data_IF_933479070476
#
_entry.id   IF_933479070476
#
_cell.length_a   1.000
_cell.length_b   1.000
_cell.length_c   1.000
_cell.angle_alpha   90.00
_cell.angle_beta   90.00
_cell.angle_gamma   90.00
#
_symmetry.space_group_name_H-M   'P 1'
#
loop_
_entity.id
_entity.type
_entity.pdbx_description
1 polymer ?
#
# COMPACT_ATOMS: atom_id res chain seq x y z
N UNK A 1 0.53 -15.50 -5.58
CA UNK A 1 1.69 -15.49 -6.37
C UNK A 1 2.25 -16.26 -7.29
N UNK A 2 2.69 -16.16 -8.46
CA UNK A 2 3.33 -16.84 -9.23
C UNK A 2 4.51 -17.00 -9.38
N UNK A 3 5.50 -18.14 -8.76
CA UNK A 3 7.05 -18.65 -8.23
C UNK A 3 7.86 -17.68 -9.34
N UNK A 4 7.43 -17.46 -10.89
CA UNK A 4 7.81 -16.54 -11.24
C UNK A 4 7.80 -15.43 -11.40
N UNK A 5 7.31 -14.87 -10.99
CA UNK A 5 6.38 -13.48 -10.82
C UNK A 5 7.65 -13.08 -9.58
N UNK A 6 7.48 -14.19 -8.33
CA UNK A 6 8.02 -13.86 -6.85
C UNK A 6 9.59 -13.74 -7.23
N UNK A 7 10.20 -14.67 -8.52
CA UNK A 7 11.44 -14.84 -8.86
C UNK A 7 12.32 -12.93 -9.19
N UNK A 8 11.27 -12.67 -10.09
CA UNK A 8 11.30 -11.54 -10.65
C UNK A 8 11.29 -10.24 -10.21
N UNK A 9 10.62 -9.81 -8.95
CA UNK A 9 10.20 -9.30 -7.50
C UNK A 9 11.65 -9.48 -6.78
N UNK A 10 12.11 -10.77 -6.62
CA UNK A 10 13.41 -10.61 -5.50
C UNK A 10 14.72 -10.25 -6.62
N UNK A 11 14.73 -10.45 -8.00
CA UNK A 11 15.71 -9.71 -8.67
C UNK A 11 15.81 -8.09 -8.68
N UNK A 12 14.52 -8.14 -9.03
CA UNK A 12 14.04 -6.15 -9.00
C UNK A 12 14.52 -6.02 -7.72
N UNK A 13 14.09 -6.22 -6.18
CA UNK A 13 14.33 -5.46 -5.21
C UNK A 13 15.81 -5.50 -5.08
N UNK A 14 16.67 -6.98 -4.88
CA UNK A 14 18.00 -7.80 -4.68
C UNK A 14 18.81 -6.31 -5.32
N UNK A 15 18.36 -5.99 -6.81
CA UNK A 15 19.41 -5.13 -7.39
C UNK A 15 19.50 -3.39 -6.88
N UNK A 16 17.93 -2.95 -5.90
CA UNK A 16 17.61 -2.18 -5.48
C UNK A 16 18.67 -1.54 -4.23
N UNK A 17 19.22 -2.87 -3.38
CA UNK A 17 19.48 -3.13 -2.41
C UNK A 17 20.83 -1.84 -1.84
N UNK A 18 20.98 -1.29 -0.74
CA UNK A 18 22.24 -1.25 -0.72
C UNK A 18 23.35 -2.15 -0.12
N UNK A 19 25.23 -2.07 -1.10
CA UNK A 19 25.80 -3.24 -0.71
C UNK A 19 26.06 -3.76 0.31
N UNK A 20 25.92 -2.91 1.66
CA UNK A 20 26.04 -4.28 2.47
C UNK A 20 24.62 -5.28 3.21
N UNK A 21 23.75 -4.33 2.84
CA UNK A 21 22.29 -5.84 2.85
C UNK A 21 22.51 -6.67 1.68
N UNK A 22 22.69 -6.35 0.54
CA UNK A 22 22.90 -7.38 -0.55
C UNK A 22 23.82 -8.38 0.13
N UNK A 23 25.00 -8.12 0.41
CA UNK A 23 25.97 -9.09 1.16
C UNK A 23 25.31 -10.09 1.91
N UNK A 24 24.34 -9.05 3.39
CA UNK A 24 24.07 -10.35 4.35
C UNK A 24 22.74 -10.90 3.01
N UNK A 25 22.23 -10.44 2.36
CA UNK A 25 21.08 -11.08 1.42
C UNK A 25 22.27 -12.32 0.93
N UNK A 26 22.78 -12.26 0.36
CA UNK A 26 23.68 -13.07 -0.63
C UNK A 26 24.59 -13.92 0.14
N UNK A 27 24.64 -13.93 1.29
CA UNK A 27 25.72 -14.48 2.26
C UNK A 27 24.92 -15.89 2.69
N UNK A 28 23.31 -15.96 2.28
CA UNK A 28 22.21 -17.17 2.40
C UNK A 28 22.72 -17.88 4.34
N UNK A 29 23.21 -17.20 5.07
CA UNK A 29 23.39 -17.17 6.70
C UNK A 29 22.53 -16.85 7.22
N UNK A 30 21.60 -15.80 7.19
CA UNK A 30 20.37 -15.53 7.65
C UNK A 30 19.12 -16.56 7.49
N UNK A 31 19.68 -17.73 6.44
CA UNK A 31 18.54 -18.81 6.14
C UNK A 31 18.80 -19.92 6.99
N UNK A 32 20.41 -20.04 7.45
CA UNK A 32 20.47 -20.82 8.47
C UNK A 32 20.13 -20.61 10.05
N UNK A 33 20.68 -18.98 9.90
CA UNK A 33 19.86 -18.45 11.20
C UNK A 33 18.26 -18.96 11.27
N UNK A 34 17.85 -18.18 9.86
CA UNK A 34 16.02 -18.66 10.54
C UNK A 34 15.64 -20.05 10.74
N UNK A 35 16.61 -20.90 9.86
CA UNK A 35 16.12 -22.25 9.90
C UNK A 35 16.44 -22.77 11.71
N UNK A 36 17.58 -22.08 12.18
CA UNK A 36 17.64 -22.51 13.71
C UNK A 36 16.72 -21.89 14.42
N UNK A 37 16.24 -20.66 14.18
CA UNK A 37 14.92 -20.34 15.20
C UNK A 37 13.87 -20.92 15.14
N UNK A 38 13.44 -21.47 13.54
CA UNK A 38 12.11 -22.14 13.40
C UNK A 38 12.03 -23.55 14.29
N UNK A 39 13.59 -24.47 14.25
CA UNK A 39 13.34 -25.50 15.42
C UNK A 39 13.16 -24.96 16.30
N UNK A 40 13.91 -24.12 17.09
CA UNK A 40 14.17 -23.54 18.36
C UNK A 40 12.25 -23.94 18.96
N UNK A 41 11.60 -22.64 17.90
CA UNK A 41 10.23 -22.18 18.48
C UNK A 41 9.30 -23.66 17.84
N UNK A 42 9.43 -24.73 17.48
CA UNK A 42 8.88 -25.61 16.84
C UNK A 42 7.81 -25.42 15.48
N UNK A 43 8.04 -24.18 14.83
CA UNK A 43 7.23 -23.92 14.03
C UNK A 43 6.85 -25.32 13.16
N UNK A 44 5.77 -25.56 12.85
CA UNK A 44 5.40 -26.13 11.45
C UNK A 44 5.93 -25.77 10.05
N UNK A 45 5.27 -26.57 9.29
CA UNK A 45 5.82 -26.04 7.44
C UNK A 45 5.80 -24.89 7.32
N UNK A 46 4.11 -24.67 7.57
CA UNK A 46 3.52 -23.78 6.82
C UNK A 46 4.17 -22.43 7.42
N UNK A 47 4.40 -21.87 8.59
CA UNK A 47 4.84 -21.06 9.65
C UNK A 47 6.32 -21.10 9.23
N UNK A 48 7.14 -21.79 9.18
CA UNK A 48 8.50 -21.64 8.49
C UNK A 48 8.53 -21.11 7.43
N UNK A 49 7.65 -21.58 6.42
CA UNK A 49 7.45 -20.92 4.81
C UNK A 49 6.93 -19.66 5.05
N UNK A 50 5.76 -18.75 5.72
CA UNK A 50 5.57 -17.44 6.15
C UNK A 50 6.72 -16.66 7.17
N UNK A 51 7.37 -17.65 7.67
CA UNK A 51 8.79 -17.01 8.09
C UNK A 51 9.43 -16.31 7.69
N UNK A 52 10.12 -17.50 6.37
CA UNK A 52 11.31 -17.09 5.09
C UNK A 52 10.80 -15.98 4.17
N UNK A 53 9.61 -16.14 4.08
CA UNK A 53 8.50 -15.10 2.91
C UNK A 53 8.55 -13.94 3.55
N UNK A 54 8.15 -13.89 4.78
CA UNK A 54 8.25 -12.55 5.72
C UNK A 54 9.84 -11.92 5.89
N UNK A 55 10.50 -12.38 6.30
CA UNK A 55 11.88 -12.21 6.37
C UNK A 55 12.83 -12.13 4.88
N UNK A 56 12.27 -12.68 3.93
CA UNK A 56 12.98 -12.38 2.82
C UNK A 56 12.32 -11.19 1.88
N UNK A 57 11.39 -10.66 2.14
CA UNK A 57 10.26 -9.42 1.84
C UNK A 57 11.19 -7.87 2.44
N UNK A 58 11.35 -8.30 4.10
CA UNK A 58 11.59 -7.60 5.14
C UNK A 58 13.11 -7.09 4.59
N UNK A 59 13.93 -7.89 4.43
CA UNK A 59 15.41 -8.27 3.81
C UNK A 59 15.48 -7.46 2.34
N UNK A 60 14.81 -7.74 1.57
CA UNK A 60 14.25 -6.88 0.68
C UNK A 60 14.41 -5.71 0.33
N UNK A 61 13.56 -4.98 1.53
CA UNK A 61 13.34 -3.26 1.98
C UNK A 61 11.72 -3.64 1.31
N UNK A 62 10.87 -4.15 1.00
CA UNK A 62 9.32 -4.19 0.53
C UNK A 62 8.57 -3.81 1.45
N UNK A 63 9.12 -4.58 2.89
CA UNK A 63 8.19 -4.08 4.18
C UNK A 63 8.75 -3.64 5.05
N UNK A 64 8.01 -2.78 5.87
CA UNK A 64 8.36 -1.68 6.77
C UNK A 64 8.84 -3.15 8.06
N UNK A 65 9.74 -2.94 9.04
CA UNK A 65 10.22 -3.65 10.38
C UNK A 65 8.58 -3.58 10.75
N UNK A 66 7.67 -2.70 11.18
CA UNK A 66 6.74 -2.67 12.17
C UNK A 66 5.94 -3.58 11.51
N UNK A 67 5.86 -3.23 10.12
CA UNK A 67 4.71 -4.25 9.21
C UNK A 67 4.97 -5.75 9.87
N UNK A 68 6.26 -6.28 9.29
CA UNK A 68 7.09 -7.37 9.29
C UNK A 68 6.73 -8.05 11.17
N UNK A 69 6.62 -7.09 11.73
CA UNK A 69 6.59 -7.55 12.97
C UNK A 69 4.73 -8.27 13.51
N UNK A 70 3.88 -7.08 13.20
CA UNK A 70 2.31 -7.00 12.43
C UNK A 70 2.56 -8.46 12.13
N UNK A 71 3.09 -8.98 10.77
CA UNK A 71 2.58 -9.87 9.54
C UNK A 71 3.00 -11.41 10.38
N UNK A 72 3.99 -11.36 10.77
CA UNK A 72 4.34 -12.48 12.21
C UNK A 72 3.57 -12.90 13.09
N UNK A 73 3.63 -11.60 14.06
CA UNK A 73 2.34 -12.04 15.37
C UNK A 73 0.86 -12.48 14.75
N UNK A 74 0.49 -12.19 14.00
CA UNK A 74 -0.90 -12.06 12.78
C UNK A 74 -0.73 -13.73 12.12
N UNK A 75 0.09 -13.93 11.25
CA UNK A 75 0.38 -15.13 10.62
C UNK A 75 0.74 -16.55 11.18
N UNK A 76 1.98 -16.14 11.85
CA UNK A 76 2.60 -17.58 12.63
C UNK A 76 1.34 -18.32 13.35
N UNK A 77 0.96 -17.42 13.86
CA UNK A 77 -0.66 -17.91 15.27
C UNK A 77 -0.15 -18.44 16.48
N UNK A 78 1.16 -17.93 16.82
CA UNK A 78 1.89 -18.40 17.71
C UNK A 78 1.06 -17.71 19.20
N UNK A 79 1.57 -18.23 20.56
CA UNK A 79 1.59 -17.26 21.16
C UNK A 79 2.37 -16.22 21.56
N UNK A 80 1.65 -14.96 22.53
CA UNK A 80 2.22 -13.80 22.10
C UNK A 80 3.85 -13.67 22.65
N UNK A 81 4.21 -14.65 24.10
CA UNK A 81 5.59 -14.75 24.29
C UNK A 81 6.65 -15.51 23.63
N UNK A 82 6.40 -16.57 22.85
CA UNK A 82 7.32 -17.63 22.39
C UNK A 82 7.42 -16.29 21.02
N UNK A 83 6.33 -15.83 20.58
CA UNK A 83 6.18 -14.91 19.14
C UNK A 83 7.44 -13.56 19.36
N UNK A 84 6.79 -12.77 20.52
CA UNK A 84 8.38 -11.80 20.98
C UNK A 84 9.73 -12.02 20.96
N UNK A 85 9.72 -13.29 21.48
CA UNK A 85 10.78 -13.97 21.99
C UNK A 85 11.65 -14.14 20.42
N UNK A 86 10.90 -14.79 20.16
CA UNK A 86 11.51 -15.13 18.60
C UNK A 86 11.51 -14.27 17.30
N UNK A 87 10.72 -13.07 17.45
CA UNK A 87 11.67 -11.78 16.94
C UNK A 87 12.26 -10.99 17.49
N UNK A 88 13.25 -11.40 18.71
CA UNK A 88 13.70 -10.07 19.20
C UNK A 88 14.80 -11.24 18.87
N UNK A 89 15.23 -12.68 19.13
CA UNK A 89 16.04 -13.22 18.17
C UNK A 89 16.61 -13.06 16.49
N UNK A 90 15.34 -12.92 16.17
CA UNK A 90 15.58 -12.43 14.69
C UNK A 90 15.95 -11.08 14.31
N UNK A 91 15.48 -9.83 15.00
CA UNK A 91 16.34 -8.63 15.29
C UNK A 91 17.59 -8.82 15.21
N UNK A 92 18.30 -9.36 16.79
CA UNK A 92 19.35 -9.78 17.28
C UNK A 92 19.92 -10.18 16.20
N UNK A 93 19.76 -11.57 15.55
CA UNK A 93 20.80 -12.39 14.91
C UNK A 93 20.80 -11.76 13.27
N UNK A 94 19.82 -11.15 12.86
CA UNK A 94 19.79 -11.20 11.56
C UNK A 94 19.85 -9.60 10.68
N UNK A 95 18.95 -8.80 12.18
CA UNK A 95 18.92 -7.08 11.29
C UNK A 95 19.11 -6.26 11.50
N UNK A 96 20.13 -6.48 13.14
CA UNK A 96 20.22 -5.44 13.77
C UNK A 96 21.45 -4.70 12.91
N UNK A 97 22.28 -5.68 12.36
CA UNK A 97 23.90 -5.44 11.75
C UNK A 97 22.95 -4.10 10.51
N UNK A 98 22.25 -4.60 9.70
CA UNK A 98 21.15 -3.85 8.95
C UNK A 98 20.64 -2.72 8.62
N UNK A 99 19.91 -2.99 9.85
CA UNK A 99 18.54 -1.96 10.09
C UNK A 99 18.70 -0.90 9.54
N UNK A 100 19.95 0.17 9.40
CA UNK A 100 19.84 1.46 8.84
C UNK A 100 19.28 0.96 6.98
N UNK A 101 19.86 0.36 6.67
CA UNK A 101 19.97 -0.20 5.70
C UNK A 101 18.62 -0.55 4.52
N UNK A 102 18.01 -1.57 5.72
CA UNK A 102 16.29 -1.80 5.36
C UNK A 102 15.62 -0.77 5.20
N UNK A 103 15.77 0.00 6.45
CA UNK A 103 14.95 1.65 6.44
C UNK A 103 14.99 2.39 5.30
N UNK A 104 16.59 2.54 4.67
CA UNK A 104 16.95 3.25 3.58
C UNK A 104 16.11 2.68 2.31
N UNK A 105 16.54 1.53 2.25
CA UNK A 105 15.95 0.28 1.25
C UNK A 105 14.49 0.43 0.99
N UNK A 106 13.53 0.43 2.19
CA UNK A 106 12.41 0.43 2.15
C UNK A 106 11.49 1.67 1.57
N UNK A 107 12.20 3.03 2.15
CA UNK A 107 11.66 4.17 1.96
C UNK A 107 12.53 4.66 0.06
N UNK A 108 13.13 4.42 -0.06
CA UNK A 108 14.10 4.13 -1.62
C UNK A 108 12.75 3.46 -2.51
N UNK A 109 12.30 2.34 -2.27
CA UNK A 109 11.37 1.65 -2.76
C UNK A 109 10.02 1.86 -2.71
N UNK A 110 9.73 2.20 -1.67
CA UNK A 110 8.18 3.32 -1.54
C UNK A 110 8.18 4.70 -2.74
N UNK A 111 9.61 5.59 -2.13
CA UNK A 111 9.44 6.54 -3.19
C UNK A 111 9.47 6.27 -4.81
N UNK A 112 10.14 5.02 -5.20
CA UNK A 112 10.17 4.69 -6.73
C UNK A 112 8.75 3.72 -7.15
N UNK A 113 7.92 3.27 -6.45
CA UNK A 113 6.62 3.06 -6.53
C UNK A 113 5.99 4.22 -6.42
N UNK A 114 5.55 5.49 -6.06
CA UNK A 114 5.11 6.56 -5.79
C UNK A 114 5.84 7.41 -7.41
N UNK A 115 7.08 7.51 -7.66
CA UNK A 115 7.30 7.85 -8.82
C UNK A 115 7.07 7.48 -9.98
N UNK A 116 6.96 5.88 -10.23
CA UNK A 116 6.45 5.18 -10.94
C UNK A 116 5.00 4.97 -11.09
N UNK A 117 4.02 5.26 -10.04
CA UNK A 117 2.45 6.01 -10.08
C UNK A 117 2.30 7.40 -10.15
N UNK A 118 3.25 8.16 -10.36
CA UNK A 118 3.30 9.41 -10.67
C UNK A 118 3.85 9.79 -11.96
N UNK A 119 4.59 8.89 -12.19
CA UNK A 119 4.32 8.68 -14.07
C UNK A 119 3.04 8.33 -14.71
N UNK A 120 2.82 7.35 -13.80
CA UNK A 120 1.09 7.28 -14.52
C UNK A 120 0.37 8.23 -13.92
N UNK A 121 0.62 9.40 -13.05
CA UNK A 121 -0.05 11.10 -13.35
C UNK A 121 0.10 11.53 -14.45
N UNK A 122 1.20 11.16 -15.58
CA UNK A 122 1.50 12.20 -16.04
C UNK A 122 0.18 12.09 -17.45
N UNK A 123 -0.93 12.06 -17.31
CA UNK A 123 -2.10 11.72 -17.98
C UNK A 123 -3.28 12.17 -16.96
N UNK A 124 -3.34 13.41 -16.42
CA UNK A 124 -5.05 13.75 -16.53
C UNK A 124 -5.73 12.86 -17.68
N UNK A 125 -6.74 11.63 -16.95
CA UNK A 125 -7.73 10.88 -17.86
C UNK A 125 -8.28 11.66 -18.68
N UNK A 126 -8.33 11.92 -19.52
CA UNK A 126 -9.29 12.63 -20.50
C UNK A 126 -10.70 12.93 -20.33
N UNK A 127 -11.40 12.08 -19.02
CA UNK A 127 -12.72 12.21 -18.56
C UNK A 127 -12.41 13.62 -17.20
N UNK A 128 -11.25 13.90 -16.96
CA UNK A 128 -11.07 15.03 -16.25
C UNK A 128 -10.62 16.57 -16.77
N UNK A 129 -10.43 16.36 -17.42
CA UNK A 129 -10.19 17.78 -18.44
C UNK A 129 -11.50 18.95 -18.57
N UNK A 130 -12.45 17.89 -18.71
CA UNK A 130 -13.42 18.71 -18.62
C UNK A 130 -14.43 19.42 -17.62
N UNK A 131 -13.78 18.67 -16.18
CA UNK A 131 -14.16 19.58 -14.76
C UNK A 131 -13.71 20.91 -14.53
N UNK A 132 -14.78 21.30 -13.89
CA UNK A 132 -13.90 22.83 -13.32
C UNK A 132 -13.13 22.93 -12.82
N UNK A 133 -12.22 23.94 -12.89
CA UNK A 133 -10.61 23.98 -12.46
C UNK A 133 -10.96 23.50 -10.84
N UNK A 134 -11.59 24.54 -10.07
CA UNK A 134 -11.95 24.14 -8.73
C UNK A 134 -11.80 22.41 -8.08
N UNK A 135 -12.71 21.73 -9.19
CA UNK A 135 -13.13 20.82 -8.50
C UNK A 135 -12.07 19.55 -8.96
N UNK A 136 -11.01 20.81 -10.44
CA UNK A 136 -9.98 19.71 -10.59
C UNK A 136 -8.79 19.57 -9.46
N UNK A 137 -8.38 20.91 -9.34
CA UNK A 137 -7.66 21.12 -8.35
C UNK A 137 -8.15 20.07 -6.77
N UNK A 138 -9.16 20.23 -6.06
CA UNK A 138 -9.31 19.50 -5.15
C UNK A 138 -9.17 17.50 -5.22
N UNK A 139 -9.69 17.62 -6.43
CA UNK A 139 -8.58 16.08 -6.64
C UNK A 139 -7.80 15.50 -6.87
N UNK A 140 -6.49 16.42 -7.80
CA UNK A 140 -5.38 16.58 -7.43
C UNK A 140 -5.03 16.57 -6.28
N UNK A 141 -5.35 17.56 -4.79
CA UNK A 141 -5.45 17.76 -3.81
C UNK A 141 -5.45 16.57 -2.52
N UNK A 142 -6.31 15.78 -3.28
CA UNK A 142 -6.88 14.85 -2.41
C UNK A 142 -5.91 13.32 -2.69
N UNK A 143 -5.21 13.13 -3.86
CA UNK A 143 -3.95 12.06 -3.60
C UNK A 143 -5.29 10.83 -3.80
N UNK A 144 -6.15 10.99 -4.56
CA UNK A 144 -7.18 9.80 -4.64
C UNK A 144 -6.63 8.45 -5.87
N UNK A 145 -6.22 8.98 -6.92
CA UNK A 145 -5.01 7.90 -7.17
C UNK A 145 -4.19 6.95 -6.40
N UNK A 146 -3.26 7.59 -5.68
CA UNK A 146 -2.72 7.00 -4.47
C UNK A 146 -3.60 5.72 -3.34
N UNK A 147 -4.40 6.89 -3.00
CA UNK A 147 -5.15 6.03 -2.11
C UNK A 147 -6.17 4.58 -3.10
N UNK A 148 -6.49 4.91 -4.18
CA UNK A 148 -7.21 4.20 -4.71
C UNK A 148 -6.25 2.88 -5.11
N UNK A 149 -4.91 3.10 -5.63
CA UNK A 149 -3.55 1.99 -5.78
C UNK A 149 -3.88 1.10 -3.98
N UNK A 150 -3.60 2.06 -3.45
CA UNK A 150 -3.20 1.25 -1.96
C UNK A 150 -4.51 0.36 -1.73
N UNK A 151 -5.88 1.32 -1.65
CA UNK A 151 -7.10 -0.37 -1.27
C UNK A 151 -7.42 -0.96 -2.35
N UNK A 152 -6.74 -1.00 -3.78
CA UNK A 152 -6.63 -2.14 -4.99
C UNK A 152 -5.60 -3.05 -4.02
N UNK A 153 -4.40 -2.59 -3.97
CA UNK A 153 -3.52 -3.76 -3.56
C UNK A 153 -3.80 -4.49 -2.14
N UNK A 154 -4.50 -3.90 -1.35
CA UNK A 154 -4.80 -4.38 0.09
C UNK A 154 -6.17 -5.67 -0.04
N UNK A 155 -7.12 -5.18 -1.31
CA UNK A 155 -7.46 -6.49 -1.97
C UNK A 155 -7.37 -7.61 -2.42
N UNK A 156 -5.96 -7.51 -3.19
CA UNK A 156 -5.24 -8.69 -3.79
C UNK A 156 -5.63 -8.16 -5.86
N UNK A 157 -6.35 -7.02 -5.73
CA UNK A 157 -6.84 -6.83 -6.81
C UNK A 157 -5.65 -6.75 -8.24
N UNK A 158 -5.89 -7.60 -9.58
CA UNK A 158 -4.84 -7.87 -10.36
C UNK A 158 -5.02 -6.26 -11.20
N UNK A 159 -4.18 -5.93 -12.15
CA UNK A 159 -3.88 -4.90 -13.03
C UNK A 159 -5.42 -4.91 -13.70
N UNK A 160 -5.84 -5.68 -13.97
CA UNK A 160 -7.16 -5.69 -15.11
C UNK A 160 -8.03 -5.16 -14.22
N UNK A 161 -8.62 -5.80 -13.14
CA UNK A 161 -9.40 -5.36 -11.73
C UNK A 161 -8.97 -3.81 -11.25
N UNK A 162 -8.16 -3.83 -11.23
CA UNK A 162 -7.44 -2.44 -10.86
C UNK A 162 -7.82 -1.45 -11.83
N UNK A 163 -8.05 -1.51 -13.05
CA UNK A 163 -7.75 -0.45 -14.23
C UNK A 163 -9.76 -0.41 -14.44
N UNK A 164 -10.45 -1.47 -13.96
CA UNK A 164 -11.86 -1.34 -13.90
C UNK A 164 -12.10 -0.43 -12.44
N UNK A 165 -11.73 -0.40 -11.23
CA UNK A 165 -11.98 0.39 -10.18
C UNK A 165 -11.63 1.33 -10.63
N UNK A 166 -10.48 1.59 -11.04
CA UNK A 166 -10.02 3.21 -11.26
C UNK A 166 -11.05 3.64 -11.96
N UNK A 167 -11.21 3.29 -13.36
CA UNK A 167 -12.87 3.87 -13.95
C UNK A 167 -13.91 4.12 -13.57
N UNK A 168 -14.69 2.95 -12.76
CA UNK A 168 -15.75 3.05 -11.90
C UNK A 168 -15.58 4.26 -10.75
N UNK A 169 -14.40 4.18 -10.32
CA UNK A 169 -14.51 5.29 -9.33
C UNK A 169 -14.28 6.95 -9.74
N UNK A 170 -13.35 6.54 -10.73
CA UNK A 170 -13.05 7.93 -12.07
C UNK A 170 -14.85 8.31 -12.35
N UNK A 171 -15.96 7.32 -12.67
CA UNK A 171 -17.45 7.84 -13.49
C UNK A 171 -18.03 8.00 -12.39
N UNK A 172 -17.74 7.96 -11.00
CA UNK A 172 -18.53 8.22 -9.96
C UNK A 172 -17.92 9.48 -10.08
N UNK A 173 -16.65 9.97 -9.57
CA UNK A 173 -16.31 11.29 -9.06
C UNK A 173 -16.24 12.59 -10.74
N UNK A 174 -16.74 11.88 -11.73
CA UNK A 174 -17.44 13.14 -12.31
C UNK A 174 -18.95 12.59 -12.88
N UNK A 175 -19.61 11.98 -11.65
CA UNK A 175 -21.15 12.22 -11.88
C UNK A 175 -21.45 11.38 -13.04
N UNK A 176 -20.67 10.48 -13.65
CA UNK A 176 -21.18 9.37 -15.03
C UNK A 176 -22.41 8.25 -14.08
N UNK A 177 -21.46 7.89 -12.79
CA UNK A 177 -22.04 6.63 -12.37
C UNK A 177 -22.99 7.47 -10.96
N UNK A 178 -24.19 7.20 -10.86
CA UNK A 178 -25.03 7.40 -9.64
C UNK A 178 -24.75 6.52 -8.59
N UNK A 179 -24.10 7.36 -7.64
CA UNK A 179 -24.05 6.77 -6.14
C UNK A 179 -24.58 5.56 -5.51
N UNK A 180 -26.34 5.56 -6.03
CA UNK A 180 -26.83 4.25 -5.45
C UNK A 180 -26.69 3.14 -6.23
N UNK A 181 -26.20 3.20 -7.44
CA UNK A 181 -25.57 2.10 -8.76
C UNK A 181 -24.19 1.15 -8.11
N UNK A 182 -23.54 2.26 -7.67
CA UNK A 182 -22.12 2.34 -7.68
C UNK A 182 -21.57 1.00 -7.69
N UNK A 183 -22.30 0.16 -6.33
CA UNK A 183 -22.17 -1.23 -6.20
C UNK A 183 -22.11 -2.08 -7.29
N UNK A 184 -23.12 -2.02 -7.90
CA UNK A 184 -23.34 -3.10 -8.67
C UNK A 184 -22.78 -2.64 -10.02
N UNK A 185 -21.97 -1.68 -10.36
CA UNK A 185 -20.91 -1.27 -11.38
C UNK A 185 -19.75 -2.31 -10.97
N UNK A 186 -19.37 -2.20 -10.11
CA UNK A 186 -18.05 -2.93 -9.32
C UNK A 186 -18.23 -4.31 -8.71
N UNK A 187 -19.67 -5.05 -8.45
CA UNK A 187 -19.92 -5.92 -8.85
C UNK A 187 -19.88 -6.77 -10.11
N UNK A 188 -19.86 -6.05 -11.36
CA UNK A 188 -20.17 -6.56 -12.34
C UNK A 188 -18.35 -6.72 -12.71
N UNK A 189 -17.81 -5.38 -12.51
CA UNK A 189 -16.11 -5.50 -13.36
C UNK A 189 -15.51 -6.20 -12.80
N UNK A 190 -15.37 -5.72 -11.20
CA UNK A 190 -14.29 -6.35 -10.79
C UNK A 190 -14.59 -8.37 -10.04
N UNK A 191 -15.58 -8.76 -10.51
CA UNK A 191 -16.15 -9.98 -10.21
C UNK A 191 -15.32 -10.34 -8.26
N UNK A 192 -15.80 -9.98 -7.68
CA UNK A 192 -15.11 -10.47 -5.98
C UNK A 192 -16.41 -11.03 -5.23
N UNK A 193 -16.21 -11.25 -4.56
CA UNK A 193 -16.97 -12.40 -3.89
C UNK A 193 -17.88 -10.60 -3.17
N UNK A 194 -19.46 -10.66 -2.78
CA UNK A 194 -20.23 -9.76 -2.23
C UNK A 194 -19.59 -9.11 -0.85
N UNK A 195 -19.00 -10.35 0.04
CA UNK A 195 -18.47 -9.85 1.16
C UNK A 195 -17.41 -8.66 0.97
N UNK A 196 -16.06 -9.27 0.14
CA UNK A 196 -15.34 -8.47 0.09
C UNK A 196 -15.25 -7.03 -1.09
N UNK A 197 -16.57 -6.84 -1.73
CA UNK A 197 -17.03 -5.83 -2.28
C UNK A 197 -17.36 -4.56 -1.47
N UNK A 198 -18.39 -5.25 -0.35
CA UNK A 198 -19.21 -4.08 0.62
C UNK A 198 -18.15 -3.95 1.20
N UNK A 199 -16.62 -4.28 1.56
CA UNK A 199 -15.73 -3.67 2.94
C UNK A 199 -15.11 -2.99 1.51
N UNK A 200 -14.55 -3.41 0.14
CA UNK A 200 -14.06 -2.27 -0.94
C UNK A 200 -14.44 -0.99 -1.16
N UNK A 201 -15.67 -1.04 -0.95
CA UNK A 201 -16.67 0.30 -1.48
C UNK A 201 -16.75 1.12 -0.04
N UNK A 202 -16.64 0.08 1.23
CA UNK A 202 -16.92 1.12 2.64
C UNK A 202 -15.19 1.90 2.62
N UNK A 203 -14.08 1.19 2.34
CA UNK A 203 -12.35 1.92 1.98
C UNK A 203 -12.67 2.85 1.17
N UNK A 204 -13.66 2.88 0.29
CA UNK A 204 -13.18 3.86 -0.73
C UNK A 204 -14.01 5.07 -0.28
N UNK A 205 -15.04 4.68 0.51
CA UNK A 205 -16.44 5.69 0.50
C UNK A 205 -15.28 6.71 1.85
N UNK A 206 -14.65 6.01 3.17
CA UNK A 206 -13.97 6.58 3.99
C UNK A 206 -12.78 7.23 3.42
N UNK A 207 -11.88 6.25 2.70
CA UNK A 207 -10.76 7.10 2.15
C UNK A 207 -10.69 8.30 1.15
N UNK A 208 -11.20 7.76 0.14
CA UNK A 208 -11.49 8.74 -0.84
C UNK A 208 -12.47 10.10 -1.38
N UNK A 209 -13.99 9.40 -1.31
CA UNK A 209 -15.30 9.91 -1.17
C UNK A 209 -15.38 11.04 0.01
N UNK A 210 -15.04 10.45 1.05
CA UNK A 210 -15.54 11.28 2.36
C UNK A 210 -14.68 12.97 2.23
N UNK A 211 -13.09 12.96 1.76
CA UNK A 211 -12.38 13.78 1.79
C UNK A 211 -12.89 14.52 0.56
N UNK A 212 -12.81 14.18 -0.60
CA UNK A 212 -13.59 14.78 -1.93
C UNK A 212 -15.13 15.51 -1.70
N UNK A 213 -15.59 15.09 -0.99
CA UNK A 213 -16.86 15.48 -0.26
C UNK A 213 -16.84 16.85 0.55
N UNK A 214 -15.88 16.45 1.65
CA UNK A 214 -15.74 17.74 2.87
C UNK A 214 -15.06 18.89 1.84
N UNK A 215 -13.95 18.31 0.79
CA UNK A 215 -12.86 19.82 0.59
C UNK A 215 -14.49 20.35 -0.77
N UNK A 216 -15.41 19.47 -1.48
CA UNK A 216 -16.65 20.32 -2.12
C UNK A 216 -17.14 21.15 -1.22
N UNK A 217 -17.61 20.67 0.01
CA UNK A 217 -18.19 21.49 1.13
C UNK A 217 -17.78 23.07 1.48
N UNK A 218 -16.22 23.01 1.18
CA UNK A 218 -15.40 24.06 1.73
C UNK A 218 -15.94 25.17 0.76
N UNK A 219 -15.83 24.87 -0.38
CA UNK A 219 -15.54 25.81 -1.82
C UNK A 219 -17.16 25.97 -1.75
N UNK A 220 -18.17 25.62 -1.46
CA UNK A 220 -19.85 25.48 -1.50
C UNK A 220 -20.62 26.49 -0.22
N UNK A 221 -19.72 26.37 0.84
CA UNK A 221 -19.88 26.94 1.64
C UNK A 221 -19.60 28.63 2.09
N UNK A 222 -20.57 29.40 1.83
CA UNK A 222 -20.06 30.81 1.61
C UNK A 222 -19.25 31.24 2.83
N UNK A 223 -18.32 31.28 2.64
CA UNK A 223 -16.76 31.98 3.21
C UNK A 223 -17.85 33.41 4.24
N UNK A 224 -18.15 33.03 4.79
CA UNK A 224 -18.41 34.29 6.14
C UNK A 224 -17.34 35.12 5.33
N UNK A 225 -17.80 36.27 4.05
CA UNK A 225 -17.03 37.36 4.33
C UNK A 225 -16.84 37.95 5.40
N UNK A 226 -15.80 38.09 6.47
CA UNK A 226 -15.58 38.57 7.43
C UNK A 226 -16.42 39.92 7.14
N UNK A 227 -17.63 40.42 8.32
CA UNK A 227 -18.22 41.50 7.55
C UNK A 227 -17.64 42.93 7.69
N UNK A 228 -16.94 43.00 6.60
CA UNK A 228 -16.84 44.41 6.38
C UNK A 228 -18.02 45.59 6.85
N UNK A 229 -17.69 45.96 7.99
CA UNK A 229 -18.72 46.57 8.13
C UNK A 229 -19.33 47.78 7.41
N UNK A 230 -19.72 46.87 6.73
CA UNK A 230 -20.88 48.21 5.66
C UNK A 230 -22.00 48.28 6.65
N UNK A 231 -22.20 49.40 6.66
CA UNK A 231 -22.98 50.25 7.96
C UNK A 231 -23.96 49.93 7.25
N UNK A 232 -24.61 48.59 7.73
CA UNK A 232 -26.01 48.86 7.69
C UNK A 232 -27.05 49.47 7.34
N UNK A 233 -26.61 50.84 8.04
CA UNK A 233 -27.43 51.94 8.42
C UNK A 233 -27.51 53.07 7.08
N UNK A 234 -26.41 52.83 6.12
CA UNK A 234 -26.22 53.24 4.77
C UNK A 234 -27.38 52.48 3.97
N UNK A 235 -27.47 51.45 4.05
CA UNK A 235 -28.37 50.80 3.17
C UNK A 235 -29.97 50.57 3.40
N UNK A 236 -30.63 51.15 4.60
CA UNK A 236 -31.81 51.05 5.19
C UNK A 236 -31.99 52.36 4.53
N UNK A 237 -31.13 53.88 4.99
CA UNK A 237 -31.69 54.69 4.85
C UNK A 237 -31.68 55.61 3.46
N UNK A 238 -30.39 54.51 2.73
CA UNK A 238 -30.98 54.83 0.93
C UNK A 238 -32.37 54.21 0.55
N UNK A 239 -32.77 53.51 1.13
CA UNK A 239 -34.23 52.75 1.00
C UNK A 239 -35.51 53.89 1.59
N UNK A 240 -34.96 55.09 2.23
CA UNK A 240 -36.00 55.58 2.66
C UNK A 240 -37.00 54.69 4.02
N UNK A 241 -35.96 54.14 4.39
CA UNK A 241 -36.77 53.02 5.55
C UNK A 241 -36.34 53.86 6.92
N UNK A 242 -36.89 54.83 7.71
CA UNK A 242 -36.39 55.52 8.90
C UNK A 242 -36.96 54.15 10.31
N UNK A 243 -36.05 53.41 11.18
CA UNK A 243 -35.94 53.07 11.83
C UNK A 243 -36.53 53.91 13.13
N UNK A 244 -37.59 53.45 13.71
CA UNK A 244 -38.54 54.06 15.16
C UNK A 244 -38.05 53.13 15.63
N UNK A 245 -37.85 53.69 16.62
CA UNK A 245 -37.14 52.87 18.03
C UNK A 245 -38.49 52.66 18.56
N UNK A 246 -39.21 51.64 18.01
CA UNK A 246 -40.87 51.35 18.95
C UNK A 246 -40.21 50.09 19.99
N UNK A 247 -40.06 50.55 21.20
CA UNK A 247 -40.48 49.40 22.63
C UNK A 247 -41.60 48.54 22.36
N UNK A 248 -41.23 47.26 21.42
CA UNK A 248 -41.97 45.96 21.70
C UNK A 248 -41.65 45.09 22.24
N UNK A 249 -42.45 45.32 23.73
CA UNK A 249 -42.63 43.92 24.97
C UNK A 249 -43.46 42.93 23.97
N UNK A 250 -42.39 41.19 23.57
CA UNK A 250 -43.70 40.34 23.19
C UNK A 250 -43.29 39.77 24.51
N UNK A 251 -44.46 39.33 24.64
CA UNK A 251 -44.86 37.97 25.33
C UNK A 251 -44.90 36.81 25.42
N UNK A 252 -43.13 36.44 26.03
CA UNK A 252 -42.84 35.14 26.20
C UNK A 252 -43.69 34.24 26.88
N UNK A 253 -44.59 33.67 26.06
CA UNK A 253 -45.20 32.70 26.36
C UNK A 253 -44.86 31.23 26.44
N UNK A 254 -43.73 30.31 27.14
CA UNK A 254 -43.16 29.61 26.98
C UNK A 254 -44.34 27.87 27.35
N UNK A 255 -44.41 27.46 26.21
CA UNK A 255 -45.13 25.68 25.71
C UNK A 255 -43.85 24.59 25.68
N UNK A 256 -43.56 24.36 27.36
CA UNK A 256 -43.08 23.11 27.33
C UNK A 256 -43.21 21.92 26.88
N UNK A 257 -42.85 21.42 25.57
CA UNK A 257 -43.52 20.25 24.95
C UNK A 257 -43.09 19.06 25.96
N UNK A 258 -43.64 18.31 26.37
CA UNK A 258 -43.76 17.56 27.72
C UNK A 258 -43.24 16.21 27.06
N UNK A 259 -43.16 16.06 25.99
CA UNK A 259 -42.81 14.58 25.02
C UNK A 259 -41.16 13.72 24.89
N UNK A 260 -40.39 14.90 25.23
CA UNK A 260 -39.48 13.90 25.35
C UNK A 260 -39.00 13.04 26.65
N UNK A 261 -39.47 13.41 27.66
CA UNK A 261 -39.47 11.75 28.90
C UNK A 261 -40.17 10.43 28.61
N UNK A 262 -41.20 10.87 27.49
CA UNK A 262 -41.87 9.37 27.67
C UNK A 262 -41.08 8.78 26.61
N UNK A 263 -40.56 9.45 25.81
CA UNK A 263 -39.51 8.63 24.67
C UNK A 263 -38.45 7.61 25.11
N UNK A 264 -37.86 8.86 26.53
CA UNK A 264 -36.64 8.03 27.02
C UNK A 264 -36.91 7.14 27.73
N UNK A 265 -38.36 6.79 28.17
CA UNK A 265 -38.78 5.37 29.46
C UNK A 265 -39.04 4.00 28.28
N UNK A 266 -39.10 4.32 26.90
CA UNK A 266 -39.68 3.29 26.21
C UNK A 266 -38.21 2.52 25.62
N UNK A 267 -36.59 3.34 26.03
CA UNK A 267 -35.23 2.77 25.28
C UNK A 267 -35.00 2.18 26.37
N UNK A 268 -35.16 2.78 27.96
CA UNK A 268 -34.69 1.62 28.82
C UNK A 268 -35.00 0.32 29.62
N UNK A 269 -35.84 -0.27 28.91
CA UNK A 269 -36.90 -1.42 29.18
C UNK A 269 -37.20 -2.19 27.66
N UNK A 270 -35.97 -2.90 27.08
CA UNK A 270 -36.70 -3.68 26.10
C UNK A 270 -37.18 -5.03 25.99
N UNK A 271 -38.21 -5.12 26.06
CA UNK A 271 -38.87 -6.79 25.76
C UNK A 271 -37.97 -7.91 26.02
N UNK A 272 -37.91 -8.71 26.84
CA UNK A 272 -37.15 -10.05 26.56
C UNK A 272 -37.59 -10.72 25.47
N UNK A 273 -36.20 -10.89 24.56
CA UNK A 273 -36.12 -11.65 23.44
C UNK A 273 -36.15 -13.38 23.96
N UNK A 274 -37.28 -14.05 23.34
CA UNK A 274 -37.70 -15.54 23.29
C UNK A 274 -36.27 -15.80 22.82
N UNK A 275 -35.59 -17.18 23.53
CA UNK A 275 -35.01 -18.08 23.19
C UNK A 275 -34.84 -18.38 21.65
N UNK A 276 -33.63 -18.01 21.13
CA UNK A 276 -33.59 -18.89 19.77
C UNK A 276 -32.82 -19.92 20.01
N UNK A 277 -33.62 -21.46 19.63
CA UNK A 277 -33.62 -22.92 19.67
C UNK A 277 -31.76 -23.18 18.85
N UNK A 278 -30.85 -23.72 19.72
CA UNK A 278 -29.74 -24.35 18.85
C UNK A 278 -30.22 -25.62 18.11
N UNK A 279 -29.56 -25.87 17.05
CA UNK A 279 -29.53 -26.88 15.90
C UNK A 279 -27.72 -27.43 15.94
N UNK A 280 -27.33 -28.33 16.92
CA UNK A 280 -26.27 -28.84 17.45
C UNK A 280 -25.99 -29.93 15.55
N UNK A 281 -25.21 -29.90 14.98
CA UNK A 281 -24.45 -30.37 13.82
C UNK A 281 -24.21 -31.67 14.49
N UNK A 282 -24.27 -33.22 14.47
CA UNK A 282 -23.42 -34.30 14.35
C UNK A 282 -22.71 -34.87 13.17
N UNK A 283 -21.59 -35.61 13.70
CA UNK A 283 -21.44 -36.27 12.46
C UNK A 283 -19.86 -35.49 11.89
N UNK A 284 -19.03 -36.16 11.55
CA UNK A 284 -18.73 -37.48 11.68
C UNK A 284 -16.83 -37.65 12.01
N UNK A 285 -16.13 -38.26 12.89
CA UNK A 285 -14.89 -38.65 13.13
C UNK A 285 -14.31 -39.67 11.68
N UNK A 286 -13.04 -39.49 10.88
CA UNK A 286 -12.12 -40.03 10.17
C UNK A 286 -10.66 -39.74 10.33
N UNK A 287 -10.18 -40.67 11.57
CA UNK A 287 -8.83 -40.76 11.38
C UNK A 287 -7.98 -41.29 10.46
N UNK A 288 -7.02 -40.56 10.27
CA UNK A 288 -6.08 -40.62 9.39
C UNK A 288 -4.81 -40.80 9.88
N UNK A 289 -3.95 -41.48 9.41
CA UNK A 289 -2.44 -42.54 10.68
C UNK A 289 -1.41 -41.77 10.16
N UNK A 290 -0.51 -41.23 10.86
CA UNK A 290 1.12 -41.23 10.93
C UNK A 290 1.45 -42.16 9.96
N UNK A 291 2.25 -41.77 8.80
CA UNK A 291 3.17 -42.16 7.98
C UNK A 291 4.67 -41.02 7.81
N UNK A 292 5.52 -41.64 8.53
CA UNK A 292 7.01 -41.04 9.29
C UNK A 292 7.88 -40.63 8.02
N UNK A 293 8.10 -39.68 7.06
CA UNK A 293 9.59 -40.06 6.00
C UNK A 293 10.13 -38.50 6.65
N UNK A 294 11.15 -38.62 7.10
CA UNK A 294 12.04 -37.27 7.61
C UNK A 294 12.78 -37.01 6.05
N UNK A 295 12.31 -35.74 5.50
CA UNK A 295 12.54 -35.08 4.79
C UNK A 295 13.04 -33.63 4.71
N UNK A 296 14.02 -33.28 4.40
CA UNK A 296 14.98 -31.69 5.13
C UNK A 296 13.92 -31.14 4.60
N UNK A 297 13.37 -30.11 5.50
CA UNK A 297 12.55 -29.20 5.24
C UNK A 297 12.92 -27.74 4.82
N UNK A 298 12.90 -27.86 3.46
CA UNK A 298 13.29 -26.67 2.93
C UNK A 298 12.60 -26.60 1.45
N UNK A 299 11.75 -25.48 1.04
CA UNK A 299 10.92 -25.88 -0.38
C UNK A 299 12.27 -26.05 -1.30
N UNK A 300 11.72 -27.21 -2.07
CA UNK A 300 12.99 -27.54 -2.56
C UNK A 300 13.57 -26.32 -3.96
N UNK A 301 11.81 -25.39 -4.48
CA UNK A 301 12.67 -24.29 -5.31
C UNK A 301 13.69 -23.25 -4.63
N UNK A 302 13.32 -23.46 -3.30
CA UNK A 302 14.58 -21.97 -3.04
C UNK A 302 15.71 -22.33 -2.35
N UNK A 303 16.14 -24.13 -2.18
CA UNK A 303 17.06 -24.47 -2.40
C UNK A 303 17.95 -24.74 -3.88
N UNK A 304 16.84 -25.64 -4.24
CA UNK A 304 17.41 -26.07 -5.86
C UNK A 304 17.99 -24.97 -6.62
N UNK A 305 17.04 -23.02 -6.64
CA UNK A 305 17.67 -22.10 -7.76
C UNK A 305 18.76 -21.27 -6.76
N UNK A 306 18.96 -21.40 -5.11
CA UNK A 306 19.81 -20.54 -5.25
C UNK A 306 21.50 -21.49 -5.23
N UNK A 307 21.22 -23.15 -4.75
CA UNK A 307 22.67 -23.48 -4.82
C UNK A 307 22.94 -23.85 -6.48
N UNK A 308 22.12 -23.80 -7.10
CA UNK A 308 22.60 -23.59 -8.51
C UNK A 308 23.78 -22.73 -9.52
N UNK A 309 25.05 -23.26 -9.58
CA UNK A 309 25.96 -22.03 -9.78
C UNK A 309 25.58 -21.24 -11.15
N UNK A 310 24.87 -20.72 -11.62
CA UNK A 310 24.43 -19.96 -12.74
C UNK A 310 26.20 -19.63 -13.63
N UNK A 311 26.01 -21.10 -14.51
CA UNK A 311 27.34 -20.93 -15.37
C UNK A 311 26.75 -19.90 -16.26
N UNK A 312 27.00 -18.43 -16.31
CA UNK A 312 26.56 -17.66 -17.05
C UNK A 312 27.42 -18.02 -18.97
N UNK A 313 26.60 -18.29 -19.70
CA UNK A 313 26.69 -18.99 -20.78
C UNK A 313 27.40 -17.84 -21.50
N UNK A 314 28.91 -18.06 -21.50
CA UNK A 314 30.12 -17.24 -22.12
C UNK A 314 29.66 -16.87 -23.36
N UNK A 315 28.77 -16.21 -23.70
CA UNK A 315 28.30 -15.70 -25.34
C UNK A 315 29.66 -15.49 -25.75
N UNK A 316 29.89 -16.04 -26.77
CA UNK A 316 31.23 -16.04 -27.36
C UNK A 316 30.48 -14.88 -28.44
N UNK A 317 30.51 -13.68 -28.59
CA UNK A 317 29.98 -12.80 -29.32
C UNK A 317 30.92 -12.44 -30.70
N UNK A 318 30.37 -13.63 -31.30
CA UNK A 318 31.22 -13.50 -32.98
C UNK A 318 30.90 -12.24 -33.32
N UNK A 319 31.99 -10.65 -33.11
CA UNK A 319 32.33 -9.70 -33.88
C UNK A 319 32.76 -10.09 -34.84
N UNK A 320 32.61 -10.04 -35.93
CA UNK A 320 32.70 -10.30 -37.00
C UNK A 320 32.93 -9.03 -37.58
N UNK A 321 33.94 -8.19 -37.42
CA UNK A 321 34.31 -7.08 -38.15
C UNK A 321 34.39 -6.97 -39.04
N UNK A 322 33.90 -7.31 -40.33
CA UNK A 322 34.13 -7.33 -41.63
C UNK A 322 33.81 -5.69 -42.04
N UNK A 323 34.85 -4.82 -41.87
CA UNK A 323 34.74 -3.46 -43.02
C UNK A 323 35.47 -2.31 -42.17
N UNK A 324 36.92 -2.52 -42.43
CA UNK A 324 37.60 -1.53 -42.30
C UNK A 324 39.42 -1.75 -43.35
N UNK A 325 38.79 -1.00 -44.34
CA UNK A 325 39.67 -0.74 -45.25
C UNK A 325 41.14 -0.66 -44.86
N UNK A 326 42.97 -1.05 -45.50
CA UNK A 326 43.74 -0.29 -44.80
C UNK A 326 44.37 0.70 -44.82
N UNK A 327 44.65 1.33 -43.83
CA UNK A 327 45.07 2.97 -43.93
C UNK A 327 46.48 2.77 -43.22
N UNK A 328 47.43 3.32 -43.88
CA UNK A 328 49.34 3.42 -43.77
C UNK A 328 49.42 3.41 -41.80
N UNK A 329 50.49 2.89 -42.10
CA UNK A 329 51.71 3.26 -41.35
C UNK A 329 52.18 4.28 -41.02
N UNK A 330 52.83 5.18 -39.51
CA UNK A 330 53.64 5.89 -39.80
C UNK A 330 54.84 5.48 -38.85
N UNK A 331 56.15 5.40 -39.78
CA UNK A 331 57.19 5.16 -38.86
C UNK A 331 57.36 5.82 -37.21
N UNK A 332 57.59 5.02 -36.35
CA UNK A 332 58.48 5.28 -35.09
C UNK A 332 59.80 5.49 -35.19
N UNK A 333 59.82 7.48 -34.96
CA UNK A 333 61.55 7.34 -34.43
C UNK A 333 61.52 6.83 -32.62
N UNK A 334 62.83 6.65 -32.75
CA UNK A 334 63.23 6.37 -31.59
C UNK A 334 63.78 7.56 -30.77
N UNK A 335 62.61 7.09 -29.01
CA UNK A 335 62.99 8.35 -28.02
C UNK A 335 64.80 8.18 -27.69
N UNK A 336 65.00 9.48 -27.34
CA UNK A 336 66.04 9.58 -26.84
C UNK A 336 66.26 10.39 -25.25
N UNK A 337 66.72 9.25 -24.65
CA UNK A 337 66.67 9.60 -23.25
C UNK A 337 67.49 11.34 -22.60
N UNK A 338 66.40 11.88 -22.25
CA UNK A 338 66.42 13.79 -21.92
C UNK A 338 67.63 13.89 -20.89
N UNK A 339 68.30 12.77 -20.28
CA UNK A 339 69.44 13.12 -18.94
C UNK A 339 70.70 12.40 -19.46
N UNK A 340 71.12 11.55 -20.64
CA UNK A 340 72.66 11.96 -21.01
C UNK A 340 73.28 12.72 -20.98
N UNK A 341 73.96 13.02 -20.18
CA UNK A 341 75.05 14.19 -21.16
C UNK A 341 75.95 13.73 -21.90
N UNK A 342 76.03 14.51 -22.81
CA UNK A 342 77.58 13.87 -23.57
C UNK A 342 78.71 14.44 -23.53
N UNK A 343 79.55 13.42 -23.95
CA UNK A 343 81.17 13.56 -23.51
C UNK A 343 81.68 14.05 -24.80
N UNK A 344 82.68 15.59 -24.54
CA UNK A 344 83.20 16.04 -25.71
C UNK A 344 84.08 15.64 -26.67
#
# INVERSE_FOLDING_TARGET
>A
MDPKELQEKIALYFSKLPPDAQEVFSSMKWLETLQTISLKYNLNQKQQETLSTETTLVLLGIIHLVEYEENLTNELGLERDPSERMLVEIQDSILKNIRPQLIQAFDANQKVEIEETQNIEQGLDKRFTELPKEIKDIIEKSNYKITLYNIAKRYNLNVVQMGDLEKNVTNLINGSINPNNFQDFIEKDIKLSPEVITKLINDLNEKIFLKIRESLKLINTPTEKTPEKVNDSQILNSAGIEIVPEKLELPITEKLPEKREEILKKIENPDAVHPVRSMSPQGDSSTLVLERAASNGVHPILVQKLSSSMQTPMVKTEHTLNNLTPSSTPKIAPKIDPYREIPE
#
